data_IF_270523038095
#
_entry.id   IF_270523038095
#
_cell.length_a   1.000
_cell.length_b   1.000
_cell.length_c   1.000
_cell.angle_alpha   90.00
_cell.angle_beta   90.00
_cell.angle_gamma   90.00
#
_symmetry.space_group_name_H-M   'P 1'
#
loop_
_entity.id
_entity.type
_entity.pdbx_description
1 polymer ?
#
# COMPACT_ATOMS: atom_id res chain seq x y z
N UNK A 1 -47.53 88.35 0.07
CA UNK A 1 -46.41 87.80 0.62
C UNK A 1 -46.63 86.43 0.90
N UNK A 2 -46.11 85.67 0.14
CA UNK A 2 -46.83 84.16 -0.03
C UNK A 2 -45.25 83.18 -0.75
N UNK A 3 -44.95 82.55 0.52
CA UNK A 3 -43.63 81.80 0.26
C UNK A 3 -43.89 80.39 -0.09
N UNK A 4 -43.49 80.21 -1.26
CA UNK A 4 -43.67 78.45 -1.79
C UNK A 4 -42.67 77.95 -1.08
N UNK A 5 -43.01 77.05 -0.52
CA UNK A 5 -43.00 75.65 0.13
C UNK A 5 -41.91 74.85 -0.85
N UNK A 6 -41.23 74.54 -1.61
CA UNK A 6 -40.54 73.45 -2.42
C UNK A 6 -40.59 71.91 -1.48
N UNK A 7 -41.77 71.15 -2.17
CA UNK A 7 -41.58 69.43 -1.40
C UNK A 7 -40.68 69.32 -2.52
N UNK A 8 -39.07 68.47 -1.80
CA UNK A 8 -38.41 67.76 -2.07
C UNK A 8 -38.95 66.23 -2.23
N UNK A 9 -39.32 65.59 -3.36
CA UNK A 9 -39.53 64.17 -3.34
C UNK A 9 -38.35 63.65 -3.41
N UNK A 10 -37.84 63.16 -2.02
CA UNK A 10 -36.91 61.84 -1.91
C UNK A 10 -37.43 60.51 -2.88
N UNK A 11 -36.85 60.29 -3.95
CA UNK A 11 -37.28 59.13 -4.52
C UNK A 11 -36.06 58.13 -3.73
N UNK A 12 -37.26 57.12 -3.12
CA UNK A 12 -36.04 56.20 -2.83
C UNK A 12 -35.83 54.93 -3.86
N UNK A 13 -34.55 54.80 -4.40
CA UNK A 13 -34.27 53.71 -5.20
C UNK A 13 -34.59 52.57 -4.25
N UNK A 14 -35.24 51.55 -4.30
CA UNK A 14 -35.00 50.29 -3.73
C UNK A 14 -34.36 49.58 -4.81
N UNK A 15 -32.95 49.45 -4.43
CA UNK A 15 -31.88 48.04 -5.35
C UNK A 15 -32.27 46.90 -5.13
N UNK A 16 -33.07 46.17 -5.32
CA UNK A 16 -33.50 44.25 -5.15
C UNK A 16 -32.03 43.87 -5.61
N UNK A 17 -31.09 43.43 -4.29
CA UNK A 17 -29.97 42.31 -4.50
C UNK A 17 -30.27 41.41 -4.83
N UNK A 18 -30.86 40.74 -5.95
CA UNK A 18 -30.94 39.88 -5.95
C UNK A 18 -29.58 39.04 -6.32
N UNK A 19 -29.35 38.05 -4.78
CA UNK A 19 -28.46 37.29 -4.44
C UNK A 19 -28.67 35.48 -4.72
N UNK A 20 -27.98 35.72 -6.01
CA UNK A 20 -27.56 34.55 -6.24
C UNK A 20 -27.03 33.44 -5.82
N UNK A 21 -27.72 32.98 -5.26
CA UNK A 21 -26.23 32.23 -3.79
C UNK A 21 -26.55 30.75 -5.22
N UNK A 22 -25.18 30.97 -6.05
CA UNK A 22 -24.50 29.58 -6.62
C UNK A 22 -24.14 28.76 -4.99
N UNK A 23 -24.66 28.12 -4.92
CA UNK A 23 -24.05 27.06 -4.42
C UNK A 23 -23.28 26.19 -5.01
N UNK A 24 -22.29 26.63 -5.04
CA UNK A 24 -21.03 25.97 -5.87
C UNK A 24 -20.17 24.85 -4.95
N UNK A 25 -20.45 23.54 -5.12
CA UNK A 25 -20.60 22.50 -4.80
C UNK A 25 -19.18 22.65 -5.41
N UNK A 26 -18.07 23.32 -4.23
CA UNK A 26 -16.75 22.89 -4.01
C UNK A 26 -16.21 21.18 -3.94
N UNK A 27 -16.67 20.72 -5.22
CA UNK A 27 -15.82 19.56 -5.59
C UNK A 27 -14.14 19.23 -5.01
N UNK A 28 -13.96 18.99 -3.51
CA UNK A 28 -12.88 18.65 -3.20
C UNK A 28 -12.49 17.87 -4.04
N UNK A 29 -12.30 17.54 -5.48
CA UNK A 29 -11.32 16.59 -5.89
C UNK A 29 -9.97 16.57 -4.71
N UNK A 30 -9.96 15.59 -3.53
CA UNK A 30 -8.78 15.79 -2.78
C UNK A 30 -7.91 14.76 -3.97
N UNK A 31 -6.70 15.53 -3.56
CA UNK A 31 -5.76 14.86 -4.38
C UNK A 31 -5.15 13.68 -3.30
N UNK A 32 -5.92 12.70 -4.21
CA UNK A 32 -5.03 11.11 -3.32
C UNK A 32 -3.76 11.38 -3.41
N UNK A 33 -2.63 11.42 -1.87
CA UNK A 33 -2.09 11.33 -1.61
C UNK A 33 -1.84 9.81 -1.91
N UNK A 34 -1.12 9.33 -2.71
CA UNK A 34 -0.82 8.13 -3.28
C UNK A 34 0.00 6.98 -1.79
N UNK A 35 0.06 7.94 -0.63
CA UNK A 35 0.49 7.12 0.18
C UNK A 35 -0.61 5.78 0.85
N UNK A 36 -0.15 4.99 1.62
CA UNK A 36 -0.67 4.26 2.32
C UNK A 36 -1.50 4.62 3.57
N UNK A 37 -3.05 4.59 3.76
CA UNK A 37 -3.60 5.31 4.67
C UNK A 37 -3.36 5.16 5.72
N UNK A 38 -2.97 3.93 6.77
CA UNK A 38 -2.60 3.01 7.91
C UNK A 38 -1.97 2.34 7.77
N UNK A 39 -0.68 1.80 8.23
CA UNK A 39 0.22 0.99 8.84
C UNK A 39 -0.07 -0.23 9.61
N UNK A 40 0.04 -0.85 9.41
CA UNK A 40 -0.68 -2.31 10.35
C UNK A 40 -1.88 -2.42 10.46
N UNK A 41 -2.87 -1.81 9.76
CA UNK A 41 -4.29 -2.33 9.72
C UNK A 41 -4.52 -2.44 8.38
N UNK A 42 -5.82 -3.48 8.23
CA UNK A 42 -6.44 -4.12 6.70
C UNK A 42 -6.91 -2.86 6.37
N UNK A 43 -6.95 -2.51 4.94
CA UNK A 43 -7.32 -1.34 4.30
C UNK A 43 -8.90 -1.87 3.68
N UNK A 44 -9.83 -0.88 4.09
CA UNK A 44 -10.44 -0.94 3.51
C UNK A 44 -10.34 -1.17 1.63
N UNK A 45 -11.37 -2.01 0.93
CA UNK A 45 -11.71 -2.18 -0.36
C UNK A 45 -11.51 -1.50 -1.50
N UNK A 46 -12.28 -0.27 -0.70
CA UNK A 46 -12.73 1.13 -1.51
C UNK A 46 -11.25 1.61 -1.59
N UNK A 47 -10.43 1.89 -0.55
CA UNK A 47 -9.26 2.64 -0.23
C UNK A 47 -8.24 2.21 -0.83
N UNK A 48 -7.66 0.93 -1.32
CA UNK A 48 -6.93 -0.20 -1.69
C UNK A 48 -6.07 0.34 -2.53
N UNK A 49 -5.26 0.83 -2.68
CA UNK A 49 -4.01 1.53 -3.37
C UNK A 49 -3.30 0.54 -4.80
N UNK A 50 -3.32 0.76 -5.84
CA UNK A 50 -2.89 -0.59 -6.58
C UNK A 50 -1.02 -0.49 -6.27
N UNK A 51 -0.75 -2.02 -6.09
CA UNK A 51 0.41 -2.42 -6.04
C UNK A 51 0.92 -2.22 -7.73
N UNK A 52 2.34 -1.71 -7.40
CA UNK A 52 2.99 -1.90 -9.00
C UNK A 52 3.33 -3.22 -9.21
N UNK A 53 3.35 -3.23 -10.81
CA UNK A 53 3.69 -4.98 -11.25
C UNK A 53 5.21 -5.16 -11.05
N UNK A 54 5.64 -6.27 -10.71
CA UNK A 54 6.99 -6.77 -10.33
C UNK A 54 6.86 -8.01 -10.75
N UNK A 55 7.89 -7.94 -11.28
CA UNK A 55 8.36 -9.54 -11.80
C UNK A 55 10.41 -9.10 -11.90
N UNK A 56 10.86 -9.96 -11.76
CA UNK A 56 12.13 -10.31 -11.72
C UNK A 56 12.73 -12.07 -11.84
N UNK A 57 14.11 -12.12 -11.96
CA UNK A 57 15.01 -13.14 -11.66
C UNK A 57 15.03 -13.61 -10.08
N UNK A 58 14.48 -14.81 -9.61
CA UNK A 58 14.91 -15.51 -8.30
C UNK A 58 16.07 -15.65 -8.03
N UNK A 59 16.37 -16.12 -6.45
CA UNK A 59 17.60 -16.72 -6.89
C UNK A 59 17.52 -17.35 -7.10
N UNK A 60 17.06 -18.72 -7.41
CA UNK A 60 17.54 -19.66 -7.95
C UNK A 60 17.53 -19.52 -9.09
N UNK A 61 17.47 -18.39 -10.01
CA UNK A 61 17.64 -18.04 -11.45
C UNK A 61 16.90 -18.21 -12.34
N UNK A 62 15.52 -18.75 -11.53
CA UNK A 62 14.10 -18.10 -12.34
C UNK A 62 13.40 -17.08 -12.77
N UNK A 63 12.28 -17.39 -12.66
CA UNK A 63 11.28 -16.10 -13.52
C UNK A 63 10.01 -15.89 -12.44
N UNK A 64 10.10 -14.61 -11.33
CA UNK A 64 9.01 -14.30 -11.20
C UNK A 64 8.00 -13.46 -11.34
N UNK A 65 6.91 -14.10 -11.76
CA UNK A 65 5.67 -12.33 -12.39
C UNK A 65 4.53 -12.35 -11.23
N UNK A 66 4.79 -11.43 -10.92
CA UNK A 66 3.52 -11.06 -9.41
C UNK A 66 2.11 -10.78 -9.86
N UNK A 67 1.92 -10.20 -11.29
CA UNK A 67 0.54 -9.98 -11.91
C UNK A 67 -0.01 -11.27 -12.29
N UNK A 68 0.66 -12.10 -12.81
CA UNK A 68 0.28 -13.66 -13.28
C UNK A 68 -0.10 -14.81 -12.51
N UNK A 69 -0.14 -14.23 -10.82
CA UNK A 69 -0.51 -14.50 -9.29
C UNK A 69 -2.40 -13.62 -9.29
N UNK A 70 -2.51 -13.00 -10.05
CA UNK A 70 -4.38 -12.25 -9.68
C UNK A 70 -5.57 -13.37 -9.22
N UNK A 71 -6.25 -12.82 -8.70
CA UNK A 71 -7.04 -13.99 -8.02
C UNK A 71 -6.92 -14.87 -6.99
N UNK A 72 -5.07 -14.87 -6.15
CA UNK A 72 -4.74 -14.88 -5.42
C UNK A 72 -4.45 -13.83 -4.41
N UNK A 73 -4.35 -14.01 -2.94
CA UNK A 73 -3.47 -12.93 -1.95
C UNK A 73 -1.90 -13.28 -2.06
N UNK A 74 -1.74 -11.95 -1.76
CA UNK A 74 -0.31 -12.09 -2.13
C UNK A 74 0.27 -11.14 -1.06
N UNK A 75 1.13 -12.26 -0.07
CA UNK A 75 2.33 -11.56 1.02
C UNK A 75 3.92 -11.37 0.21
N UNK A 76 4.43 -9.98 -0.18
CA UNK A 76 5.55 -9.79 -0.75
C UNK A 76 6.10 -9.43 0.89
N UNK A 77 7.52 -9.91 1.11
CA UNK A 77 8.18 -9.28 1.92
C UNK A 77 9.32 -8.74 1.53
N UNK A 78 10.53 -7.35 1.86
CA UNK A 78 11.32 -7.17 1.47
C UNK A 78 12.12 -7.36 2.63
N UNK A 79 13.59 -7.73 2.41
CA UNK A 79 14.68 -8.66 3.14
C UNK A 79 16.03 -8.49 2.52
N UNK A 80 17.03 -9.12 3.82
CA UNK A 80 17.83 -8.96 2.89
C UNK A 80 18.96 -10.08 4.07
N UNK A 81 19.79 -10.87 4.33
CA UNK A 81 20.33 -11.60 5.07
C UNK A 81 21.19 -11.07 5.78
N UNK A 82 21.75 -9.66 5.46
CA UNK A 82 22.47 -8.60 6.14
C UNK A 82 21.11 -7.65 7.42
N UNK A 83 20.25 -7.98 7.57
CA UNK A 83 19.14 -7.45 8.40
C UNK A 83 19.16 -8.03 9.74
N UNK A 84 19.67 -7.72 10.47
CA UNK A 84 18.95 -8.12 12.04
C UNK A 84 17.55 -8.41 12.12
N UNK A 85 16.65 -7.52 12.20
CA UNK A 85 15.50 -7.73 12.22
C UNK A 85 14.91 -8.77 11.55
N UNK A 86 15.30 -9.16 9.89
CA UNK A 86 15.06 -10.13 8.91
C UNK A 86 15.07 -11.79 9.24
N UNK A 87 16.11 -11.59 10.46
CA UNK A 87 16.68 -12.97 10.70
C UNK A 87 15.42 -13.80 12.01
N UNK A 88 14.94 -12.09 12.58
CA UNK A 88 13.80 -12.77 13.38
C UNK A 88 12.70 -13.05 12.71
N UNK A 89 12.04 -12.06 11.71
CA UNK A 89 11.20 -12.53 10.51
C UNK A 89 10.78 -13.87 10.11
N UNK A 90 11.83 -14.07 9.43
CA UNK A 90 11.85 -14.75 8.14
C UNK A 90 11.41 -16.15 9.03
N UNK A 91 11.90 -17.26 10.38
CA UNK A 91 10.79 -18.08 10.93
C UNK A 91 9.34 -17.87 10.84
N UNK A 92 8.77 -16.46 11.28
CA UNK A 92 7.98 -16.44 11.06
C UNK A 92 6.85 -16.15 9.52
N UNK A 93 7.51 -15.35 8.74
CA UNK A 93 6.96 -15.66 7.54
C UNK A 93 6.66 -16.89 6.44
N UNK A 94 8.02 -17.83 6.87
CA UNK A 94 8.05 -19.52 6.54
C UNK A 94 6.96 -19.95 7.45
N UNK A 95 6.56 -19.68 8.50
CA UNK A 95 5.70 -20.87 9.30
C UNK A 95 3.70 -20.37 8.98
N UNK A 96 3.77 -18.62 8.72
CA UNK A 96 2.52 -18.17 7.83
C UNK A 96 2.09 -18.99 6.73
N UNK A 97 3.48 -18.48 5.91
CA UNK A 97 3.00 -19.09 4.60
C UNK A 97 3.16 -20.45 4.21
N UNK A 98 3.29 -21.41 5.10
CA UNK A 98 2.94 -23.13 5.51
C UNK A 98 1.38 -23.13 5.75
N UNK A 99 0.63 -22.67 6.91
CA UNK A 99 -0.38 -22.66 7.32
C UNK A 99 -1.38 -21.93 6.76
N UNK A 100 -1.03 -21.13 5.67
CA UNK A 100 -1.83 -20.26 5.22
C UNK A 100 -2.13 -20.77 3.55
N UNK A 101 -1.06 -21.67 3.25
CA UNK A 101 -1.53 -22.47 1.75
C UNK A 101 -2.15 -22.73 1.15
N UNK A 102 -3.32 -23.16 2.17
CA UNK A 102 -4.75 -24.00 1.83
C UNK A 102 -5.77 -23.30 1.52
N UNK A 103 -5.81 -21.64 1.98
CA UNK A 103 -6.42 -20.66 2.02
C UNK A 103 -5.75 -19.85 0.24
N UNK A 104 -4.78 -20.39 -0.20
CA UNK A 104 -4.48 -19.94 -1.71
C UNK A 104 -3.67 -18.79 -1.52
N UNK A 105 -3.17 -18.74 -0.14
CA UNK A 105 -2.44 -17.24 -0.68
C UNK A 105 -0.99 -17.64 -0.99
N UNK A 106 -0.43 -16.61 -1.47
CA UNK A 106 0.72 -16.86 -2.40
C UNK A 106 1.98 -15.89 -1.13
N UNK A 107 3.26 -16.41 -1.54
CA UNK A 107 4.32 -15.73 -0.84
C UNK A 107 5.30 -15.66 -2.08
N UNK A 108 6.20 -14.43 -1.89
CA UNK A 108 7.42 -13.75 -1.99
C UNK A 108 8.51 -13.18 -1.42
N UNK A 109 9.31 -12.91 -1.79
CA UNK A 109 10.21 -11.71 -1.12
C UNK A 109 11.11 -11.07 -2.25
N UNK A 110 11.31 -10.38 -1.60
CA UNK A 110 12.40 -9.11 -2.77
C UNK A 110 13.73 -9.26 -1.82
N UNK A 111 15.14 -9.94 -2.02
CA UNK A 111 16.15 -10.03 -1.68
C UNK A 111 16.79 -8.71 -2.23
N UNK A 112 17.13 -7.94 -0.95
CA UNK A 112 17.58 -5.87 -1.90
C UNK A 112 19.06 -6.06 -0.90
N UNK A 113 20.01 -5.79 -1.97
CA UNK A 113 21.04 -4.71 -1.27
C UNK A 113 22.47 -5.79 -1.00
N UNK A 114 22.03 -7.39 -1.64
CA UNK A 114 23.15 -8.14 -1.43
C UNK A 114 23.26 -9.20 -2.79
N UNK A 115 24.37 -9.84 -2.95
CA UNK A 115 24.40 -11.15 -3.90
C UNK A 115 23.91 -11.82 -3.86
N UNK A 116 23.12 -12.73 -4.59
CA UNK A 116 22.02 -13.91 -4.84
C UNK A 116 22.55 -15.23 -3.71
N UNK A 117 23.53 -15.31 -3.48
CA UNK A 117 24.41 -16.48 -3.13
C UNK A 117 23.99 -15.99 -1.58
N UNK A 118 23.99 -14.99 -0.97
CA UNK A 118 23.73 -14.77 0.16
C UNK A 118 22.39 -14.70 1.01
N UNK A 119 21.49 -14.22 0.11
CA UNK A 119 20.02 -14.60 0.13
C UNK A 119 19.88 -15.83 0.24
N UNK A 120 19.95 -17.17 -0.77
CA UNK A 120 20.47 -18.33 -0.54
C UNK A 120 20.74 -19.14 0.40
N UNK A 121 21.52 -18.68 1.00
CA UNK A 121 21.68 -18.95 2.51
C UNK A 121 21.31 -18.48 3.69
N UNK A 122 20.28 -17.88 3.27
CA UNK A 122 19.67 -16.99 4.32
C UNK A 122 18.43 -18.22 4.04
N UNK A 123 17.14 -18.39 2.66
CA UNK A 123 16.48 -18.90 2.56
C UNK A 123 16.68 -20.28 3.27
N UNK A 124 17.81 -21.24 2.98
CA UNK A 124 17.88 -22.24 3.40
C UNK A 124 18.31 -22.83 4.46
N UNK A 125 18.79 -21.67 5.56
CA UNK A 125 19.28 -21.06 7.25
C UNK A 125 17.58 -21.74 7.28
N UNK A 126 16.59 -20.54 7.04
CA UNK A 126 15.48 -20.54 7.89
C UNK A 126 14.49 -20.97 7.20
N UNK A 127 14.55 -22.04 5.84
CA UNK A 127 13.57 -23.05 5.86
C UNK A 127 12.58 -21.96 4.84
N UNK A 128 12.68 -21.02 3.85
CA UNK A 128 11.66 -20.06 3.14
C UNK A 128 11.28 -20.69 2.77
N UNK A 129 9.96 -21.06 2.26
CA UNK A 129 9.10 -22.07 1.52
C UNK A 129 8.84 -21.13 0.09
N UNK A 130 8.88 -20.23 -0.31
CA UNK A 130 8.49 -19.61 -0.92
C UNK A 130 10.34 -19.18 -1.97
N UNK A 131 9.77 -18.73 -3.34
CA UNK A 131 10.65 -18.01 -4.19
C UNK A 131 10.94 -16.07 -3.42
N UNK A 132 12.31 -16.23 -3.60
CA UNK A 132 12.57 -14.09 -3.64
C UNK A 132 12.85 -14.26 -4.92
N UNK A 133 12.68 -12.79 -5.48
CA UNK A 133 13.19 -12.36 -6.42
C UNK A 133 14.62 -11.46 -5.96
N UNK A 134 15.67 -11.35 -6.78
CA UNK A 134 16.79 -10.66 -6.69
C UNK A 134 16.58 -9.53 -7.04
N UNK A 135 17.31 -8.41 -5.88
CA UNK A 135 17.18 -6.72 -6.14
C UNK A 135 18.02 -6.33 -5.64
N UNK A 136 19.39 -6.81 -6.22
CA UNK A 136 20.63 -6.01 -5.46
C UNK A 136 20.75 -4.29 -5.71
N UNK A 137 19.86 -3.85 -6.61
CA UNK A 137 19.90 -2.52 -6.75
C UNK A 137 18.93 -1.49 -5.98
N UNK A 138 18.28 -2.59 -5.26
CA UNK A 138 16.92 -2.17 -4.32
C UNK A 138 16.32 -1.16 -5.16
N UNK A 139 15.66 -1.16 -6.41
CA UNK A 139 15.06 -0.64 -7.39
C UNK A 139 13.31 -1.11 -7.75
N UNK A 140 13.06 -2.08 -7.01
CA UNK A 140 11.23 -2.49 -6.83
C UNK A 140 11.03 -2.04 -6.09
N UNK A 141 11.55 -1.38 -4.91
CA UNK A 141 10.83 -0.70 -3.44
C UNK A 141 10.89 0.30 -4.45
N UNK A 142 11.54 1.30 -5.10
CA UNK A 142 11.30 2.53 -5.68
C UNK A 142 10.05 2.51 -6.53
N UNK A 143 9.22 1.47 -7.01
CA UNK A 143 7.76 1.06 -7.75
C UNK A 143 7.00 1.68 -7.16
N UNK A 144 6.77 1.44 -5.55
CA UNK A 144 5.81 1.38 -5.04
C UNK A 144 5.63 3.20 -4.61
N UNK A 145 6.39 4.26 -5.27
CA UNK A 145 6.09 5.29 -4.85
C UNK A 145 5.81 5.94 -3.60
N UNK A 146 4.86 6.60 -3.21
CA UNK A 146 4.39 7.18 -2.09
C UNK A 146 4.27 5.89 -0.68
N UNK A 147 3.92 4.89 -1.52
CA UNK A 147 3.77 3.63 -0.61
C UNK A 147 5.39 2.72 -0.49
N UNK A 148 6.07 3.42 -0.93
CA UNK A 148 7.49 2.64 -0.86
C UNK A 148 7.80 1.93 0.63
N UNK A 149 8.70 1.24 0.59
CA UNK A 149 9.05 0.61 2.10
C UNK A 149 9.62 1.52 2.82
N UNK A 150 9.17 2.12 3.91
CA UNK A 150 10.23 3.06 5.10
C UNK A 150 11.26 2.01 5.58
N UNK A 151 11.53 0.74 5.74
CA UNK A 151 12.01 0.36 6.44
C UNK A 151 12.58 -1.18 6.14
N UNK A 152 13.46 -1.97 6.53
CA UNK A 152 13.73 -3.44 6.10
C UNK A 152 13.85 -3.71 7.76
N UNK A 153 12.54 -5.27 7.81
CA UNK A 153 11.95 -6.14 6.34
C UNK A 153 11.12 -4.76 6.41
N UNK A 154 10.60 -5.13 5.44
CA UNK A 154 8.74 -4.51 4.93
C UNK A 154 7.61 -5.41 4.49
N UNK A 155 7.23 -5.72 4.57
CA UNK A 155 5.85 -6.62 3.81
C UNK A 155 4.63 -6.08 3.91
N UNK A 156 3.92 -6.64 2.75
CA UNK A 156 2.91 -6.07 1.74
C UNK A 156 2.01 -6.99 2.09
N UNK A 157 0.70 -6.74 2.07
CA UNK A 157 -0.56 -7.92 1.42
C UNK A 157 -0.76 -7.54 0.31
N UNK A 158 -1.38 -7.91 -0.67
CA UNK A 158 -1.98 -7.79 -1.73
C UNK A 158 -3.16 -8.41 -1.84
N UNK A 159 -4.10 -8.11 -2.07
CA UNK A 159 -5.25 -8.87 -2.82
C UNK A 159 -5.22 -9.44 -3.94
N UNK A 160 -6.34 -10.40 -4.30
CA UNK A 160 -6.79 -11.07 -5.80
C UNK A 160 -7.16 -10.33 -6.39
N UNK A 161 -7.11 -8.41 -6.69
CA UNK A 161 -6.63 -7.97 -7.41
C UNK A 161 -6.04 -6.71 -7.81
N UNK A 162 -4.64 -7.00 -7.21
CA UNK A 162 -3.78 -6.83 -7.23
C UNK A 162 -3.50 -5.43 -6.27
N UNK A 163 -4.01 -5.33 -4.86
CA UNK A 163 -4.18 -4.10 -4.62
C UNK A 163 -3.66 -3.96 -3.41
N UNK A 164 -2.99 -2.65 -2.59
CA UNK A 164 -2.26 -3.11 -1.16
C UNK A 164 -3.05 -3.39 -0.31
N UNK A 165 -3.50 -4.34 0.44
CA UNK A 165 -4.49 -4.26 1.55
C UNK A 165 -4.16 -4.36 3.18
N UNK A 166 -2.65 -4.51 3.22
CA UNK A 166 -2.14 -3.94 4.63
C UNK A 166 -0.72 -3.82 4.09
N UNK A 167 0.27 -3.05 5.12
CA UNK A 167 1.59 -2.97 4.91
C UNK A 167 1.74 -2.66 6.47
N UNK A 168 2.97 -3.59 6.43
CA UNK A 168 3.81 -3.43 8.00
C UNK A 168 5.38 -2.80 7.48
N UNK A 169 5.91 -2.16 8.43
CA UNK A 169 6.95 -1.67 8.65
C UNK A 169 8.05 -2.05 9.41
N UNK A 170 9.10 -2.80 9.91
CA UNK A 170 9.80 -3.48 10.77
C UNK A 170 9.47 -4.78 10.75
N UNK A 171 10.50 -5.39 11.31
CA UNK A 171 9.95 -6.86 11.33
C UNK A 171 8.24 -7.21 12.10
N UNK A 172 7.63 -8.66 11.33
CA UNK A 172 6.46 -8.66 12.00
C UNK A 172 6.49 -9.52 12.83
N UNK A 173 4.97 -10.07 13.88
CA UNK A 173 4.75 -11.25 14.28
C UNK A 173 4.30 -12.10 13.84
N UNK A 174 3.48 -13.50 14.27
CA UNK A 174 3.40 -14.12 13.69
C UNK A 174 1.64 -13.83 14.15
N UNK A 175 0.90 -13.46 14.91
CA UNK A 175 0.10 -12.92 14.94
C UNK A 175 -0.66 -11.72 14.49
N UNK A 176 0.35 -10.71 13.99
CA UNK A 176 0.05 -9.77 13.05
C UNK A 176 -0.08 -10.04 11.56
N UNK A 177 0.86 -11.07 11.05
CA UNK A 177 0.38 -10.93 9.92
C UNK A 177 0.16 -11.98 9.99
N UNK A 178 -0.68 -13.16 10.67
CA UNK A 178 -1.53 -14.34 10.34
C UNK A 178 -3.20 -13.75 10.41
N UNK A 179 -2.87 -12.83 11.28
CA UNK A 179 -4.83 -12.31 11.30
C UNK A 179 -4.88 -11.23 9.99
N UNK A 180 -3.62 -10.53 9.84
CA UNK A 180 -3.86 -9.26 8.14
C UNK A 180 -4.04 -10.59 6.89
N UNK A 181 -3.68 -11.41 6.84
CA UNK A 181 -3.26 -12.66 6.26
C UNK A 181 -4.58 -12.90 5.33
N UNK A 182 -4.99 -13.64 6.72
CA UNK A 182 -6.44 -14.12 6.58
C UNK A 182 -7.91 -13.38 6.60
N UNK A 183 -7.40 -11.94 7.29
CA UNK A 183 -8.43 -11.01 6.95
C UNK A 183 -8.90 -10.63 5.37
N UNK A 184 -7.17 -10.86 4.76
CA UNK A 184 -7.08 -10.04 3.39
C UNK A 184 -7.90 -11.60 2.55
N UNK A 185 -7.38 -12.80 2.81
CA UNK A 185 -7.77 -13.75 1.95
C UNK A 185 -9.39 -14.40 2.38
N UNK A 186 -10.18 -13.91 2.98
CA UNK A 186 -11.00 -14.16 2.57
C UNK A 186 -11.65 -13.31 1.67
N UNK A 187 -12.88 -14.40 1.07
CA UNK A 187 -13.44 -13.44 -0.37
C UNK A 187 -14.84 -12.65 0.36
#
# INVERSE_FOLDING_TARGET
>A
MTRRARVVASGAIAVAAAGLLAAGAVHLTGSRSGGLPVVGQVIAAAQRPLAPDISGTTLTGGHLDIPSWRGHTVVLNFWGSWCVPCRKEGPVLARVARETRFLGVRFAGIDIREDPSAGLAFERKYHIPYPSISDPGDLIAVRFGAAAPAATPSTYIIDGRGRIAWAWFGATTYSQLELAVTEVAQP
#
